data_IF_107635026622
#
_entry.id   IF_107635026622
#
_cell.length_a   1.000
_cell.length_b   1.000
_cell.length_c   1.000
_cell.angle_alpha   90.00
_cell.angle_beta   90.00
_cell.angle_gamma   90.00
#
_symmetry.space_group_name_H-M   'P 1'
#
loop_
_entity.id
_entity.type
_entity.pdbx_description
1 polymer ?
#
# COMPACT_ATOMS: atom_id res chain seq x y z
N UNK A 1 -17.72 8.32 1.81
CA UNK A 1 -17.49 7.01 1.97
C UNK A 1 -18.28 6.24 0.87
N UNK A 2 -17.07 4.97 0.97
CA UNK A 2 -16.67 4.50 -0.27
C UNK A 2 -17.83 2.98 -0.25
N UNK A 3 -18.59 3.15 -0.95
CA UNK A 3 -19.39 1.53 -1.09
C UNK A 3 -18.77 0.72 -2.44
N UNK A 4 -18.73 -0.98 -1.99
CA UNK A 4 -18.11 -1.48 -3.65
C UNK A 4 -19.52 -2.21 -3.64
N UNK A 5 -20.17 -2.57 -4.80
CA UNK A 5 -21.02 -3.52 -5.36
C UNK A 5 -20.30 -4.28 -5.97
N UNK A 6 -19.94 -5.29 -4.56
CA UNK A 6 -20.04 -7.31 -5.54
C UNK A 6 -21.04 -7.81 -5.50
N UNK A 7 -21.06 -9.39 -4.99
CA UNK A 7 -21.59 -10.37 -4.70
C UNK A 7 -21.79 -10.43 -3.42
N UNK A 8 -20.99 -9.44 -2.62
CA UNK A 8 -21.53 -9.15 -1.14
C UNK A 8 -21.26 -7.31 -1.04
N UNK A 9 -21.80 -6.65 -0.61
CA UNK A 9 -22.01 -5.11 -0.86
C UNK A 9 -21.54 -4.80 0.85
N UNK A 10 -19.98 -4.22 0.37
CA UNK A 10 -19.11 -4.24 1.64
C UNK A 10 -19.50 -2.51 1.99
N UNK A 11 -19.70 -1.53 2.89
CA UNK A 11 -19.91 -0.36 3.59
C UNK A 11 -18.45 0.30 3.56
N UNK A 12 -17.20 -0.35 3.48
CA UNK A 12 -16.16 0.04 3.44
C UNK A 12 -14.91 -0.86 3.06
N UNK A 13 -14.48 -1.22 2.05
CA UNK A 13 -13.33 -2.51 1.49
C UNK A 13 -12.44 -2.07 1.88
N UNK A 14 -11.59 -3.40 2.36
CA UNK A 14 -10.16 -3.12 2.16
C UNK A 14 -9.15 -1.75 1.15
N UNK A 15 -8.44 -1.28 2.37
CA UNK A 15 -7.55 -0.02 1.09
C UNK A 15 -6.90 -0.74 0.38
N UNK A 16 -6.17 -2.50 0.04
CA UNK A 16 -5.82 -2.69 -1.19
C UNK A 16 -6.80 -3.89 -1.68
N UNK A 17 -7.82 -3.55 -2.10
CA UNK A 17 -8.89 -4.43 -2.56
C UNK A 17 -8.54 -3.98 -4.22
N UNK A 18 -8.15 -5.02 -4.73
CA UNK A 18 -8.21 -5.01 -6.42
C UNK A 18 -9.90 -5.14 -7.11
N UNK A 19 -9.82 -3.97 -7.50
CA UNK A 19 -11.41 -4.24 -8.49
C UNK A 19 -11.12 -5.35 -9.74
N UNK A 20 -12.24 -5.98 -9.96
CA UNK A 20 -12.08 -6.88 -11.16
C UNK A 20 -12.97 -6.35 -12.26
N UNK A 21 -12.49 -6.24 -13.53
CA UNK A 21 -13.84 -5.88 -14.85
C UNK A 21 -15.35 -6.55 -14.31
N UNK A 22 -16.08 -5.75 -14.67
CA UNK A 22 -17.41 -5.70 -13.61
C UNK A 22 -17.60 -5.11 -12.20
N UNK A 23 -16.52 -5.04 -11.70
CA UNK A 23 -16.87 -4.21 -9.83
C UNK A 23 -17.61 -2.81 -9.88
N UNK A 24 -18.26 -2.23 -9.32
CA UNK A 24 -18.85 -1.22 -9.33
C UNK A 24 -17.95 -0.63 -7.97
N UNK A 25 -17.71 0.89 -7.96
CA UNK A 25 -17.34 1.58 -6.47
C UNK A 25 -18.54 3.08 -6.86
N UNK A 26 -19.43 3.01 -5.82
CA UNK A 26 -19.77 4.28 -5.22
C UNK A 26 -18.86 5.01 -4.42
N UNK A 27 -18.67 6.20 -4.95
CA UNK A 27 -17.27 7.08 -4.13
C UNK A 27 -17.80 8.38 -3.56
N UNK A 28 -18.81 8.72 -2.78
CA UNK A 28 -19.14 9.68 -1.90
C UNK A 28 -17.82 10.70 -1.80
N UNK A 29 -17.90 11.50 -2.60
CA UNK A 29 -17.29 12.90 -2.71
C UNK A 29 -17.36 14.09 -2.85
N UNK A 30 -16.48 14.89 -2.65
CA UNK A 30 -16.96 16.72 -3.08
C UNK A 30 -16.80 16.66 -4.74
N UNK A 31 -17.79 18.13 -5.13
CA UNK A 31 -17.81 18.04 -6.72
C UNK A 31 -16.16 18.18 -6.97
N UNK A 32 -15.84 19.07 -6.11
CA UNK A 32 -14.10 18.88 -6.35
C UNK A 32 -13.19 17.47 -6.47
N UNK A 33 -13.65 17.08 -5.78
CA UNK A 33 -13.36 15.46 -5.63
C UNK A 33 -13.47 14.34 -7.11
N UNK A 34 -14.56 14.56 -7.12
CA UNK A 34 -14.88 13.68 -8.34
C UNK A 34 -14.35 13.98 -9.45
N UNK A 35 -14.37 15.72 -9.78
CA UNK A 35 -13.76 16.40 -11.29
C UNK A 35 -12.23 15.91 -11.26
N UNK A 36 -11.39 16.06 -9.83
CA UNK A 36 -10.26 15.61 -10.09
C UNK A 36 -10.17 13.88 -10.47
N UNK A 37 -11.00 13.14 -10.36
CA UNK A 37 -10.79 12.08 -10.54
C UNK A 37 -11.07 11.74 -12.02
N UNK A 38 -12.16 12.43 -12.79
CA UNK A 38 -12.96 12.57 -14.16
C UNK A 38 -11.47 13.23 -14.71
N UNK A 39 -10.93 14.66 -14.72
CA UNK A 39 -9.59 14.60 -15.43
C UNK A 39 -8.27 13.79 -14.89
N UNK A 40 -8.11 12.87 -14.50
CA UNK A 40 -7.42 11.91 -14.23
C UNK A 40 -6.29 12.12 -13.41
N UNK A 41 -6.22 13.44 -12.84
CA UNK A 41 -5.83 13.80 -11.43
C UNK A 41 -5.44 12.93 -10.09
N UNK A 42 -4.25 12.04 -10.15
CA UNK A 42 -4.13 11.65 -9.26
C UNK A 42 -3.28 12.50 -8.10
N UNK A 43 -3.38 12.29 -6.94
CA UNK A 43 -2.55 12.54 -6.47
C UNK A 43 -0.89 11.69 -6.32
N UNK A 44 0.34 12.72 -6.43
CA UNK A 44 1.21 11.79 -6.17
C UNK A 44 1.94 11.03 -5.56
N UNK A 45 2.62 9.70 -5.84
CA UNK A 45 3.54 8.33 -5.07
C UNK A 45 4.40 9.02 -4.41
N UNK A 46 4.29 9.80 -3.24
CA UNK A 46 5.49 10.25 -3.03
C UNK A 46 5.99 9.95 -1.77
N UNK A 47 6.14 8.75 -1.55
CA UNK A 47 6.18 8.33 -0.42
C UNK A 47 7.39 6.58 -0.38
N UNK A 48 7.70 6.26 0.35
CA UNK A 48 8.80 4.99 0.59
C UNK A 48 8.72 3.94 1.64
N UNK A 49 8.46 2.45 1.46
CA UNK A 49 9.15 1.99 2.67
C UNK A 49 9.90 1.77 2.76
N UNK A 50 10.61 2.07 4.14
CA UNK A 50 12.24 1.32 4.29
C UNK A 50 12.13 0.77 5.39
N UNK A 51 12.42 -0.70 5.12
CA UNK A 51 12.79 -2.22 6.27
C UNK A 51 13.80 -2.23 6.74
N UNK A 52 13.84 -1.65 8.21
CA UNK A 52 15.47 -2.20 8.87
C UNK A 52 15.33 -3.41 9.23
N UNK A 53 14.85 -3.96 10.25
CA UNK A 53 14.81 -5.56 10.67
C UNK A 53 13.64 -6.05 10.46
N UNK A 54 13.86 -7.72 10.61
CA UNK A 54 12.75 -8.39 10.95
C UNK A 54 13.32 -9.14 12.64
N UNK A 55 12.23 -9.33 13.05
CA UNK A 55 12.45 -9.87 14.48
C UNK A 55 13.17 -11.40 14.47
N UNK A 56 12.52 -12.09 13.89
CA UNK A 56 13.40 -13.68 13.28
C UNK A 56 12.29 -14.08 12.13
N UNK A 57 13.50 -15.24 12.02
CA UNK A 57 13.62 -16.17 10.42
C UNK A 57 12.10 -16.02 9.82
N UNK A 58 10.88 -16.46 11.15
CA UNK A 58 9.65 -16.82 10.50
C UNK A 58 8.92 -15.79 9.92
N UNK A 59 9.21 -14.35 10.99
CA UNK A 59 8.40 -13.19 10.52
C UNK A 59 9.06 -12.83 9.04
N UNK A 60 10.38 -13.19 8.82
CA UNK A 60 10.91 -12.52 7.79
C UNK A 60 10.57 -13.64 6.63
N UNK A 61 9.61 -14.46 6.57
CA UNK A 61 9.16 -15.03 5.66
C UNK A 61 7.71 -14.99 5.43
N UNK A 62 7.14 -14.58 6.24
CA UNK A 62 5.78 -14.23 6.09
C UNK A 62 5.91 -12.43 5.87
N UNK A 63 6.57 -11.44 6.10
CA UNK A 63 6.50 -10.31 6.06
C UNK A 63 6.70 -9.86 4.35
N UNK A 64 7.22 -11.08 2.91
CA UNK A 64 6.75 -10.44 1.47
C UNK A 64 5.27 -10.47 1.62
N UNK A 65 4.94 -11.39 1.56
CA UNK A 65 3.50 -11.34 1.86
C UNK A 65 2.49 -9.95 2.21
N UNK A 66 3.18 -9.74 3.29
CA UNK A 66 2.24 -7.99 3.79
C UNK A 66 2.45 -7.35 2.50
N UNK A 67 3.68 -7.00 2.31
CA UNK A 67 4.31 -5.92 1.54
C UNK A 67 3.99 -5.96 0.33
N UNK A 68 3.65 -7.39 -0.33
CA UNK A 68 3.24 -7.29 -2.00
C UNK A 68 1.62 -6.87 -1.90
N UNK A 69 0.73 -7.35 -0.52
CA UNK A 69 -0.59 -7.03 -0.49
C UNK A 69 -0.83 -5.45 -0.85
N UNK A 70 -0.05 -4.88 -0.04
CA UNK A 70 -0.19 -3.40 0.47
C UNK A 70 0.09 -2.51 -1.13
N UNK A 71 1.74 -2.86 -1.47
CA UNK A 71 2.40 -2.05 -2.25
C UNK A 71 2.22 -2.15 -3.59
N UNK A 72 1.27 -3.26 -4.20
CA UNK A 72 0.71 -3.65 -5.24
C UNK A 72 2.56 -4.12 -5.98
N UNK A 73 3.57 -4.20 -5.51
CA UNK A 73 4.64 -5.15 -6.00
C UNK A 73 4.80 -6.51 -6.04
N UNK A 74 5.45 -6.89 -6.91
CA UNK A 74 5.32 -8.84 -7.15
C UNK A 74 6.10 -9.08 -5.67
N UNK A 75 5.44 -10.47 -5.64
CA UNK A 75 5.88 -10.68 -4.05
C UNK A 75 7.78 -11.47 -4.33
N UNK A 76 8.10 -11.83 -5.28
CA UNK A 76 9.16 -11.48 -5.61
C UNK A 76 10.21 -10.19 -5.04
N UNK A 77 9.94 -9.47 -6.10
CA UNK A 77 10.65 -8.21 -5.06
C UNK A 77 10.69 -7.62 -4.01
N UNK A 78 9.30 -7.59 -3.41
CA UNK A 78 9.18 -8.14 -1.56
C UNK A 78 9.96 -9.25 -0.75
N UNK A 79 10.13 -10.62 -1.56
CA UNK A 79 10.86 -11.30 -0.71
C UNK A 79 12.45 -10.54 -1.29
N UNK A 80 13.01 -10.54 -2.42
CA UNK A 80 14.66 -9.83 -2.63
C UNK A 80 14.27 -8.79 -1.15
N UNK A 81 13.46 -7.65 -1.13
CA UNK A 81 13.68 -6.58 -0.43
C UNK A 81 14.07 -7.35 1.07
N UNK A 82 13.24 -8.22 1.90
CA UNK A 82 13.47 -8.91 2.97
C UNK A 82 14.92 -9.76 3.22
N UNK A 83 15.07 -10.30 1.99
CA UNK A 83 16.56 -10.67 2.01
C UNK A 83 17.87 -9.76 2.79
N UNK A 84 17.54 -8.21 1.76
CA UNK A 84 18.49 -7.33 1.92
C UNK A 84 18.40 -6.29 2.87
N UNK A 85 18.08 -7.11 3.72
CA UNK A 85 17.63 -5.51 5.19
C UNK A 85 18.68 -4.75 5.52
N UNK A 86 19.22 -3.78 5.63
CA UNK A 86 17.84 -2.80 5.95
C UNK A 86 17.93 -2.56 4.08
N UNK A 87 16.78 -2.59 3.40
CA UNK A 87 16.59 -2.39 2.07
C UNK A 87 15.30 -0.82 2.14
N UNK A 88 15.39 -0.35 1.40
CA UNK A 88 14.15 0.29 0.97
C UNK A 88 13.42 -0.23 -0.69
N UNK A 89 11.78 0.34 -0.71
CA UNK A 89 10.73 -0.71 -1.68
C UNK A 89 11.37 0.91 -2.43
N UNK A 90 11.79 0.16 -4.02
CA UNK A 90 11.61 0.80 -5.04
C UNK A 90 10.28 1.74 -5.69
N UNK A 91 9.22 0.85 -5.69
CA UNK A 91 8.03 0.70 -6.09
C UNK A 91 7.49 1.91 -5.04
N UNK A 92 7.62 3.33 -5.60
CA UNK A 92 6.27 4.66 -4.59
C UNK A 92 5.33 4.30 -4.15
N UNK A 93 4.68 4.62 -2.95
CA UNK A 93 3.89 4.79 -2.63
C UNK A 93 2.85 6.09 -2.00
N UNK A 94 1.52 5.68 -2.00
CA UNK A 94 0.91 6.65 -1.49
C UNK A 94 0.82 6.90 -0.13
N UNK A 95 1.34 7.99 0.85
CA UNK A 95 1.00 8.21 1.68
C UNK A 95 0.86 7.34 2.91
N UNK A 96 -0.86 6.73 2.30
CA UNK A 96 -1.79 6.13 3.15
C UNK A 96 -1.49 4.69 3.00
N UNK A 97 -0.88 3.93 2.04
CA UNK A 97 -0.69 2.89 1.81
C UNK A 97 0.60 2.89 2.58
N UNK A 98 1.74 3.60 2.81
CA UNK A 98 2.96 3.87 3.57
C UNK A 98 2.77 3.72 4.99
N UNK A 99 1.87 4.27 5.67
CA UNK A 99 1.49 5.02 7.26
C UNK A 99 0.83 3.08 7.22
N UNK A 100 -0.22 2.81 6.75
CA UNK A 100 -1.01 1.61 6.74
C UNK A 100 -0.02 0.08 6.48
N UNK A 101 0.97 -0.15 5.77
CA UNK A 101 2.06 -0.65 5.63
C UNK A 101 2.93 -0.93 6.74
N UNK A 102 3.67 0.16 6.97
CA UNK A 102 4.30 0.43 8.29
C UNK A 102 3.59 -0.59 9.98
N UNK A 103 2.16 0.21 9.87
CA UNK A 103 1.44 -0.36 11.00
C UNK A 103 1.09 -1.82 10.86
N UNK A 104 0.89 -2.37 9.65
CA UNK A 104 0.73 -3.86 9.38
C UNK A 104 2.10 -4.45 9.90
N UNK A 105 2.90 -3.98 9.21
CA UNK A 105 4.49 -4.50 9.50
C UNK A 105 4.65 -4.69 10.81
N UNK A 106 4.14 -3.73 11.76
CA UNK A 106 4.55 -3.39 13.30
C UNK A 106 4.29 -4.84 14.11
N UNK A 107 3.12 -5.15 13.50
CA UNK A 107 1.73 -6.34 13.98
C UNK A 107 2.86 -7.37 13.98
N UNK A 108 3.43 -7.66 12.79
CA UNK A 108 4.45 -9.06 12.71
C UNK A 108 5.43 -9.00 13.16
N UNK A 109 5.99 -7.44 13.78
CA UNK A 109 6.90 -7.57 14.71
C UNK A 109 8.20 -6.91 13.45
N UNK A 110 7.71 -6.85 12.19
CA UNK A 110 8.71 -6.10 11.63
C UNK A 110 9.16 -4.85 11.71
N UNK A 111 10.29 -3.71 12.09
CA UNK A 111 10.35 -2.79 11.91
C UNK A 111 10.71 -1.52 10.70
N UNK A 112 9.84 -0.68 10.21
CA UNK A 112 9.60 -0.51 8.98
C UNK A 112 9.42 1.49 9.09
N UNK A 113 10.00 2.08 8.50
CA UNK A 113 9.25 3.51 7.98
C UNK A 113 9.14 4.01 7.34
N UNK A 114 7.77 5.11 6.94
CA UNK A 114 7.46 5.47 5.84
C UNK A 114 8.30 6.58 5.57
N UNK A 115 9.05 6.64 4.66
CA UNK A 115 9.63 8.18 4.00
C UNK A 115 9.36 8.94 2.79
N UNK A 116 8.97 9.96 2.73
CA UNK A 116 8.81 10.65 1.85
C UNK A 116 10.52 10.42 0.58
N UNK A 117 9.63 10.72 -0.61
CA UNK A 117 10.53 10.63 -1.73
C UNK A 117 10.74 11.90 -1.76
N UNK A 118 11.51 12.54 -0.59
CA UNK A 118 12.29 13.93 -1.58
C UNK A 118 13.08 14.02 -2.81
N UNK A 119 12.40 14.81 -3.61
CA UNK A 119 13.53 14.65 -5.17
C UNK A 119 14.03 16.10 -4.69
N UNK A 120 15.45 15.55 -4.65
CA UNK A 120 16.89 16.26 -4.29
C UNK A 120 16.50 17.01 -6.07
N UNK A 121 16.30 18.23 -5.62
CA UNK A 121 16.71 19.15 -6.81
C UNK A 121 18.04 19.93 -6.90
#
# INVERSE_FOLDING_TARGET
MVVILMASPKLMPEDYLNLRIGDRIIVLATINGLRRVEQGRRTPKTWRLRVEKAFNRNIAAEAPTVISRFSNCPLKTASDLMENLPATLGSPLYEQQAIRLVSELKKIQVQALAIPITSQK
#
